data_IF_113771295111
#
_entry.id   IF_113771295111
#
_cell.length_a   1.000
_cell.length_b   1.000
_cell.length_c   1.000
_cell.angle_alpha   90.00
_cell.angle_beta   90.00
_cell.angle_gamma   90.00
#
_symmetry.space_group_name_H-M   'P 1'
#
loop_
_entity.id
_entity.type
_entity.pdbx_description
1 polymer ?
#
# COMPACT_ATOMS: atom_id res chain seq x y z
N UNK A 1 9.63 -22.27 2.59
CA UNK A 1 10.24 -20.86 3.08
C UNK A 1 10.47 -20.29 1.25
N UNK A 2 10.42 -20.32 0.59
CA UNK A 2 10.37 -19.66 -1.14
C UNK A 2 8.70 -19.12 -1.36
N UNK A 3 7.86 -20.57 -1.26
CA UNK A 3 6.90 -20.09 -1.74
C UNK A 3 6.20 -18.87 -0.89
N UNK A 4 5.80 -19.18 0.34
CA UNK A 4 5.00 -18.21 1.22
C UNK A 4 5.36 -17.28 1.17
N UNK A 5 6.55 -17.02 1.03
CA UNK A 5 7.37 -15.39 1.15
C UNK A 5 6.77 -14.71 -0.25
N UNK A 6 7.22 -15.05 -1.24
CA UNK A 6 6.57 -15.05 -2.49
C UNK A 6 5.11 -14.70 -2.58
N UNK A 7 4.47 -15.53 -2.33
CA UNK A 7 3.12 -15.20 -1.81
C UNK A 7 2.83 -13.57 -0.87
N UNK A 8 3.41 -13.62 0.01
CA UNK A 8 3.08 -12.18 0.55
C UNK A 8 3.68 -11.67 0.32
N UNK A 9 4.87 -11.29 -0.88
CA UNK A 9 5.62 -10.31 -1.45
C UNK A 9 4.20 -9.73 -2.46
N UNK A 10 3.70 -10.70 -3.28
CA UNK A 10 2.91 -10.80 -4.17
C UNK A 10 1.87 -9.64 -3.63
N UNK A 11 1.43 -9.75 -2.48
CA UNK A 11 0.04 -9.26 -1.50
C UNK A 11 0.37 -7.79 -1.09
N UNK A 12 1.53 -8.15 -0.84
CA UNK A 12 2.48 -7.13 -0.95
C UNK A 12 2.56 -5.80 -1.91
N UNK A 13 3.05 -6.19 -3.07
CA UNK A 13 3.23 -5.30 -4.36
C UNK A 13 1.94 -4.97 -5.23
N UNK A 14 0.97 -6.01 -4.65
CA UNK A 14 -0.60 -5.29 -5.65
C UNK A 14 -1.25 -5.06 -4.14
N UNK A 15 -1.07 -4.84 -3.22
CA UNK A 15 -1.56 -4.04 -2.07
C UNK A 15 -1.03 -2.05 -2.51
N UNK A 16 0.59 -2.39 -2.38
CA UNK A 16 0.90 -0.63 -2.99
C UNK A 16 0.52 -0.26 -4.12
N UNK A 17 -0.24 -0.81 -4.87
CA UNK A 17 -0.05 -1.01 -6.12
C UNK A 17 -1.73 -0.45 -6.45
N UNK A 18 -2.70 -0.75 -5.93
CA UNK A 18 -3.72 -0.18 -5.41
C UNK A 18 -3.77 0.99 -4.28
N UNK A 19 -3.42 1.00 -3.63
CA UNK A 19 -2.95 2.40 -2.43
C UNK A 19 -2.72 3.60 -3.53
N UNK A 20 -1.63 3.18 -4.18
CA UNK A 20 -0.91 4.54 -5.33
C UNK A 20 -2.29 4.97 -6.29
N UNK A 21 -2.81 3.51 -6.84
CA UNK A 21 -4.08 3.87 -7.62
C UNK A 21 -5.24 4.81 -6.97
N UNK A 22 -5.57 4.39 -5.67
CA UNK A 22 -6.93 4.77 -5.05
C UNK A 22 -6.39 6.56 -4.66
N UNK A 23 -5.15 6.32 -4.22
CA UNK A 23 -4.68 7.72 -4.08
C UNK A 23 -4.17 8.56 -4.80
N UNK A 24 -4.18 8.41 -6.21
CA UNK A 24 -4.22 9.56 -7.12
C UNK A 24 -5.38 10.07 -7.77
N UNK A 25 -6.38 8.63 -7.36
CA UNK A 25 -7.87 8.89 -8.06
C UNK A 25 -8.53 10.06 -6.70
N UNK A 26 -8.59 9.72 -5.29
CA UNK A 26 -8.78 10.72 -4.16
C UNK A 26 -8.47 11.74 -4.38
N UNK A 27 -6.89 12.12 -4.31
CA UNK A 27 -6.42 13.50 -4.57
C UNK A 27 -6.88 14.12 -6.23
N UNK A 28 -6.95 13.68 -7.01
CA UNK A 28 -7.57 14.45 -7.94
C UNK A 28 -9.07 14.71 -7.95
N UNK A 29 -10.00 13.74 -7.41
CA UNK A 29 -11.18 14.06 -6.86
C UNK A 29 -11.37 15.06 -5.98
N UNK A 30 -10.46 15.25 -4.79
CA UNK A 30 -10.34 16.38 -3.92
C UNK A 30 -9.74 17.36 -4.56
N UNK A 31 -8.98 17.66 -5.14
CA UNK A 31 -8.28 18.51 -5.89
C UNK A 31 -9.24 19.66 -6.56
N UNK A 32 -10.79 18.75 -7.36
CA UNK A 32 -11.45 19.19 -7.77
C UNK A 32 -12.76 20.03 -6.85
N UNK A 33 -12.89 18.86 -6.16
CA UNK A 33 -13.47 19.95 -4.67
C UNK A 33 -13.26 21.01 -4.03
N UNK A 34 -11.69 20.96 -3.56
CA UNK A 34 -11.39 22.08 -3.09
C UNK A 34 -11.26 23.38 -3.86
N UNK A 35 -10.76 22.86 -5.65
CA UNK A 35 -11.09 23.79 -6.07
C UNK A 35 -12.69 24.70 -6.30
N UNK A 36 -13.52 23.80 -6.55
CA UNK A 36 -15.03 24.13 -6.76
C UNK A 36 -15.21 24.84 -5.71
N UNK A 37 -15.02 24.50 -4.37
CA UNK A 37 -15.42 25.46 -3.05
C UNK A 37 -14.71 26.52 -2.95
N UNK A 38 -13.28 26.76 -3.34
CA UNK A 38 -12.66 28.05 -3.03
C UNK A 38 -13.24 29.25 -3.83
N UNK A 39 -13.56 30.46 -2.84
CA UNK A 39 -13.91 31.78 -3.68
C UNK A 39 -13.09 32.47 -4.62
N UNK A 40 -11.51 31.87 -4.14
CA UNK A 40 -10.37 32.60 -5.41
C UNK A 40 -10.34 31.66 -6.83
N UNK A 41 -11.41 30.40 -7.05
CA UNK A 41 -11.39 29.86 -8.91
C UNK A 41 -11.30 30.80 -9.77
N UNK A 42 -11.98 32.12 -9.28
CA UNK A 42 -11.89 33.13 -10.53
C UNK A 42 -10.50 33.83 -10.75
N UNK A 43 -9.93 33.67 -10.44
CA UNK A 43 -8.49 34.71 -10.14
C UNK A 43 -7.49 33.52 -9.71
N UNK A 44 -7.62 32.74 -9.04
CA UNK A 44 -6.16 31.93 -9.13
C UNK A 44 -6.82 30.59 -10.04
N UNK A 45 -5.43 29.90 -10.99
CA UNK A 45 -5.11 28.96 -11.55
C UNK A 45 -5.69 27.39 -10.78
N UNK A 46 -5.63 26.24 -10.87
CA UNK A 46 -5.61 25.32 -10.24
C UNK A 46 -4.44 24.54 -10.22
N UNK A 47 -3.87 24.70 -9.26
CA UNK A 47 -2.67 24.14 -8.82
C UNK A 47 -2.38 23.04 -8.52
N UNK A 48 -2.60 21.75 -9.36
CA UNK A 48 -2.16 20.39 -8.84
C UNK A 48 -0.84 20.13 -8.46
N UNK A 49 -0.61 19.83 -7.12
CA UNK A 49 0.62 19.41 -7.02
C UNK A 49 0.78 18.12 -6.11
N UNK A 50 1.73 17.20 -7.02
CA UNK A 50 1.80 16.05 -6.54
C UNK A 50 3.06 16.20 -5.43
N UNK A 51 2.68 15.60 -3.89
CA UNK A 51 3.56 15.86 -3.38
C UNK A 51 4.60 14.36 -2.82
N UNK A 52 5.17 14.24 -4.00
CA UNK A 52 6.53 13.04 -3.98
C UNK A 52 7.12 12.62 -3.17
N UNK A 53 7.73 13.96 -2.28
CA UNK A 53 8.81 13.39 -1.36
C UNK A 53 7.66 12.67 -0.31
N UNK A 54 6.55 13.20 0.00
CA UNK A 54 5.94 12.53 1.06
C UNK A 54 5.09 11.26 1.08
N UNK A 55 4.69 10.88 -0.55
CA UNK A 55 4.26 10.33 -0.70
C UNK A 55 5.33 8.67 -1.29
N UNK A 56 6.71 8.94 -1.24
CA UNK A 56 8.10 8.59 -1.32
C UNK A 56 8.34 7.80 0.22
N UNK A 57 8.10 8.79 1.21
CA UNK A 57 7.99 8.00 2.69
C UNK A 57 7.43 7.28 3.21
N UNK A 58 6.22 7.80 2.79
CA UNK A 58 4.42 6.58 3.29
C UNK A 58 5.06 5.53 2.08
N UNK A 59 4.96 5.03 1.11
CA UNK A 59 5.16 3.99 0.31
C UNK A 59 6.27 3.18 1.22
N UNK A 60 7.57 3.68 1.30
CA UNK A 60 8.43 3.08 2.26
C UNK A 60 8.32 2.92 3.33
N UNK A 61 7.24 3.11 4.05
CA UNK A 61 7.33 3.05 4.90
C UNK A 61 5.65 1.56 5.53
N UNK A 62 5.43 1.68 4.11
CA UNK A 62 3.92 0.66 4.47
C UNK A 62 4.90 -0.45 3.77
N UNK A 63 6.04 -0.56 3.08
CA UNK A 63 6.34 -1.69 2.27
C UNK A 63 7.66 -2.16 3.54
N UNK A 64 8.11 -1.54 3.93
CA UNK A 64 8.90 -1.50 5.50
C UNK A 64 7.70 -2.66 6.41
N UNK A 65 6.55 -1.85 6.85
CA UNK A 65 5.86 -2.08 7.69
C UNK A 65 4.63 -3.82 7.33
N UNK A 66 4.58 -4.00 5.76
CA UNK A 66 4.14 -5.26 5.26
C UNK A 66 4.69 -6.04 5.21
N UNK A 67 6.39 -5.98 5.15
CA UNK A 67 7.29 -6.69 5.32
C UNK A 67 7.67 -7.27 6.96
N UNK A 68 7.98 -6.28 7.73
CA UNK A 68 7.66 -7.13 8.84
C UNK A 68 6.53 -7.76 9.45
N UNK A 69 5.69 -7.46 8.98
CA UNK A 69 4.47 -8.01 9.57
C UNK A 69 4.13 -9.41 9.14
N UNK A 70 4.82 -9.63 8.00
CA UNK A 70 4.64 -11.07 6.99
C UNK A 70 5.73 -11.94 7.77
N UNK A 71 7.02 -11.76 8.23
CA UNK A 71 8.09 -11.75 8.20
C UNK A 71 8.09 -13.03 9.82
N UNK A 72 6.93 -12.77 10.77
CA UNK A 72 7.13 -13.61 11.72
C UNK A 72 6.13 -14.86 11.24
N UNK A 73 4.91 -15.16 10.76
CA UNK A 73 4.12 -15.55 10.29
C UNK A 73 4.70 -16.71 9.04
N UNK A 74 5.52 -15.89 8.08
CA UNK A 74 6.68 -16.96 7.33
C UNK A 74 7.50 -17.80 7.97
N UNK A 75 8.08 -17.07 8.66
CA UNK A 75 9.25 -17.91 9.93
C UNK A 75 8.65 -19.19 10.37
N UNK A 76 7.07 -18.89 11.05
CA UNK A 76 6.65 -20.25 12.00
C UNK A 76 6.05 -21.13 11.18
N UNK A 77 5.74 -20.83 9.79
CA UNK A 77 4.99 -21.46 8.46
C UNK A 77 6.44 -22.42 8.13
N UNK A 78 7.60 -21.85 8.34
CA UNK A 78 8.72 -22.59 7.92
C UNK A 78 9.26 -23.48 8.47
N UNK A 79 9.22 -23.74 9.89
CA UNK A 79 9.32 -24.87 10.56
C UNK A 79 8.39 -25.79 11.49
N UNK A 80 7.16 -25.72 10.73
CA UNK A 80 5.81 -26.25 10.97
C UNK A 80 5.97 -27.50 10.50
N UNK A 81 6.05 -28.97 11.18
CA UNK A 81 6.09 -30.29 10.28
C UNK A 81 4.97 -30.38 9.95
N UNK A 82 5.03 -30.39 7.86
CA UNK A 82 3.76 -31.20 7.19
C UNK A 82 2.76 -32.14 7.63
N UNK A 83 3.73 -33.23 8.21
CA UNK A 83 2.62 -34.38 8.75
C UNK A 83 2.25 -34.26 10.16
N UNK A 84 2.10 -33.19 10.97
CA UNK A 84 1.45 -32.88 12.10
C UNK A 84 -0.04 -32.10 11.00
N UNK A 85 0.42 -31.24 10.62
CA UNK A 85 -0.53 -30.12 9.65
C UNK A 85 -1.67 -31.03 9.12
N UNK A 86 -1.01 -31.94 8.63
CA UNK A 86 -2.40 -33.18 7.65
C UNK A 86 -2.71 -33.80 8.25
N UNK A 87 -2.30 -34.06 9.54
CA UNK A 87 -2.90 -35.08 10.17
C UNK A 87 -4.12 -34.26 10.56
N UNK A 88 -4.18 -33.08 10.78
CA UNK A 88 -4.42 -32.51 11.40
C UNK A 88 -5.90 -31.34 11.05
N UNK A 89 -5.95 -31.66 9.48
CA UNK A 89 -6.47 -30.89 8.66
C UNK A 89 -7.89 -32.23 8.05
#
# INVERSE_FOLDING_TARGET
MKTVFSEFTGIVLASVAFSLVLGAVFGYVMSLLVFSASPFTRVLPAVLTFPIGFLTVVLLGEFLAMSAGSYLPAREAARTDPAIVLRNL
#
